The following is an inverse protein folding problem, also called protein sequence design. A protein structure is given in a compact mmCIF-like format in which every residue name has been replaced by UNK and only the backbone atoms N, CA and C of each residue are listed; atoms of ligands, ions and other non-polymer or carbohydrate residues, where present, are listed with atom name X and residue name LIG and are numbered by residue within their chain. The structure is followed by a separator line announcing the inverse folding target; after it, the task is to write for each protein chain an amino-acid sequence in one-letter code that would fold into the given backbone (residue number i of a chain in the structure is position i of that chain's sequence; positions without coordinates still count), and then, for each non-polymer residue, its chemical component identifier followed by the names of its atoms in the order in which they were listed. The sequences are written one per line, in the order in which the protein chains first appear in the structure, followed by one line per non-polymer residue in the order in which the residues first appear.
data_IF_448783376437
#
_entry.id   IF_448783376437
#
_cell.length_a   1.000
_cell.length_b   1.000
_cell.length_c   1.000
_cell.angle_alpha   90.00
_cell.angle_beta   90.00
_cell.angle_gamma   90.00
#
_symmetry.space_group_name_H-M   'P 1'
#
loop_
_entity.id
_entity.type
_entity.pdbx_description
1 polymer ?
#
# COMPACT_ATOMS: atom_id res chain seq x y z
N UNK A 1 20.67 16.68 40.60
CA UNK A 1 20.23 17.40 38.92
C UNK A 1 20.74 16.36 37.88
N UNK A 2 22.01 15.36 37.66
CA UNK A 2 22.01 14.70 36.64
C UNK A 2 21.15 13.16 36.58
N UNK A 3 20.69 12.71 37.66
CA UNK A 3 19.28 11.51 37.64
C UNK A 3 18.42 11.79 36.93
N UNK A 4 17.34 13.16 37.17
CA UNK A 4 16.59 13.36 36.19
C UNK A 4 16.45 13.51 34.42
N UNK A 5 17.86 13.92 34.16
CA UNK A 5 18.06 14.15 33.24
C UNK A 5 18.34 12.28 32.24
N UNK A 6 18.41 11.59 33.11
CA UNK A 6 18.80 10.05 32.46
C UNK A 6 17.57 9.98 32.60
N UNK A 7 17.20 9.85 33.42
CA UNK A 7 15.33 9.07 33.42
C UNK A 7 14.41 9.57 32.19
N UNK A 8 14.49 11.03 32.04
CA UNK A 8 13.71 11.41 30.67
C UNK A 8 14.78 10.83 28.96
N UNK A 9 15.62 10.54 29.17
CA UNK A 9 16.71 10.20 28.17
C UNK A 9 16.35 8.76 27.58
N UNK A 10 16.14 7.85 28.79
CA UNK A 10 16.05 6.26 28.49
C UNK A 10 14.17 6.29 28.21
N UNK A 11 12.94 7.00 28.58
CA UNK A 11 11.92 7.19 28.01
C UNK A 11 11.69 7.59 26.83
N UNK A 12 12.41 8.01 25.99
CA UNK A 12 12.35 8.48 24.80
C UNK A 12 12.55 7.22 23.66
N UNK A 13 13.69 6.47 23.90
CA UNK A 13 13.98 5.04 23.28
C UNK A 13 13.24 4.19 23.28
N UNK A 14 12.30 3.93 24.85
CA UNK A 14 11.02 3.07 24.71
C UNK A 14 9.61 3.34 23.92
N UNK A 15 9.83 4.63 23.72
CA UNK A 15 8.29 5.00 22.67
C UNK A 15 8.41 4.67 21.45
N UNK A 16 9.46 4.65 20.75
CA UNK A 16 9.77 4.48 19.65
C UNK A 16 9.18 2.24 18.63
N UNK A 17 8.84 2.07 19.41
CA UNK A 17 8.79 0.27 19.25
C UNK A 17 7.09 -0.13 19.24
N UNK A 18 6.22 0.86 19.51
CA UNK A 18 4.87 0.80 19.21
C UNK A 18 4.18 1.28 18.02
N UNK A 19 4.99 1.43 17.11
CA UNK A 19 4.83 1.90 15.60
C UNK A 19 5.44 1.22 14.64
N UNK A 20 5.97 0.04 14.90
CA UNK A 20 6.20 -1.17 14.06
C UNK A 20 4.77 -1.15 12.95
N UNK A 21 4.23 -0.42 11.91
CA UNK A 21 3.41 -0.32 11.24
C UNK A 21 3.30 -1.65 10.57
N UNK A 22 2.05 -2.35 10.60
CA UNK A 22 1.85 -3.72 10.10
C UNK A 22 2.36 -4.29 8.53
N UNK A 23 3.19 -5.20 8.39
CA UNK A 23 3.43 -5.77 7.45
C UNK A 23 2.17 -5.92 6.38
N UNK A 24 2.55 -5.55 4.82
CA UNK A 24 1.49 -5.34 3.92
C UNK A 24 1.46 -7.70 4.03
N UNK A 25 0.28 -7.65 3.94
CA UNK A 25 -0.06 -9.53 3.42
C UNK A 25 0.55 -9.60 1.87
N UNK A 26 0.78 -11.06 1.72
CA UNK A 26 1.06 -11.40 -0.04
C UNK A 26 0.05 -11.14 -0.73
N UNK A 27 -1.32 -10.92 -0.63
CA UNK A 27 -2.32 -10.23 -1.29
C UNK A 27 -2.01 -8.76 -1.65
N UNK A 28 -1.80 -8.00 -0.75
CA UNK A 28 -1.86 -6.63 -0.84
C UNK A 28 -0.24 -6.32 -1.12
N UNK A 29 1.00 -6.85 -1.09
CA UNK A 29 2.09 -6.66 -1.98
C UNK A 29 2.08 -6.97 -3.21
N UNK A 30 0.97 -8.06 -3.50
CA UNK A 30 1.11 -8.66 -5.05
C UNK A 30 -0.17 -7.17 -5.59
N UNK A 31 -0.83 -6.47 -5.13
CA UNK A 31 -1.27 -5.00 -5.18
C UNK A 31 -0.91 -4.24 -5.41
N UNK A 32 -0.06 -4.12 -4.58
CA UNK A 32 0.48 -2.79 -4.80
C UNK A 32 2.02 -2.81 -5.94
N UNK A 33 2.26 -3.35 -6.26
CA UNK A 33 3.57 -4.41 -6.88
C UNK A 33 2.99 -4.44 -8.31
N UNK A 34 1.94 -4.41 -8.87
CA UNK A 34 0.68 -4.83 -10.27
C UNK A 34 0.65 -3.03 -10.42
N UNK A 35 0.21 -2.07 -9.27
CA UNK A 35 -0.51 -1.01 -9.58
C UNK A 35 0.61 0.08 -9.97
N UNK A 36 1.72 -0.13 -9.09
CA UNK A 36 3.02 0.23 -9.16
C UNK A 36 3.66 0.62 -10.70
N UNK A 37 4.22 -1.01 -10.73
CA UNK A 37 4.77 -1.27 -12.34
C UNK A 37 3.82 0.17 -13.06
N UNK A 38 2.35 -0.44 -13.60
CA UNK A 38 1.90 0.26 -14.36
C UNK A 38 1.87 1.88 -14.04
N UNK A 39 1.82 2.53 -13.41
CA UNK A 39 1.76 3.86 -12.32
C UNK A 39 3.34 4.36 -13.01
N UNK A 40 4.00 3.83 -13.44
CA UNK A 40 5.93 4.09 -13.64
C UNK A 40 6.44 3.49 -14.51
N UNK A 41 5.27 2.64 -15.52
CA UNK A 41 6.32 2.30 -16.94
C UNK A 41 4.98 2.45 -18.06
N UNK A 42 3.68 2.51 -17.69
CA UNK A 42 2.57 2.75 -18.36
C UNK A 42 2.44 4.24 -18.86
N UNK A 43 2.78 4.42 -20.41
CA UNK A 43 2.67 5.41 -21.10
C UNK A 43 1.46 6.59 -21.56
N UNK A 44 0.24 5.44 -21.64
CA UNK A 44 -1.07 5.67 -22.14
C UNK A 44 -2.14 6.19 -21.37
N UNK A 45 -1.85 6.50 -19.75
CA UNK A 45 -3.34 6.60 -19.47
C UNK A 45 -4.13 7.95 -19.73
N UNK A 46 -3.30 9.13 -19.83
CA UNK A 46 -3.48 10.41 -20.64
C UNK A 46 -4.37 10.37 -21.87
N UNK A 47 -4.02 9.36 -22.71
CA UNK A 47 -4.12 9.29 -23.89
C UNK A 47 -5.62 7.95 -24.02
N UNK A 48 -5.78 7.66 -23.17
CA UNK A 48 -6.74 6.77 -22.50
C UNK A 48 -8.05 7.49 -22.10
N UNK A 49 -7.64 8.59 -21.26
CA UNK A 49 -8.56 9.18 -20.06
C UNK A 49 -8.77 8.59 -18.84
N UNK A 50 -7.61 7.77 -18.18
CA UNK A 50 -7.79 7.15 -17.73
C UNK A 50 -7.02 7.73 -16.15
N UNK A 51 -7.67 8.09 -15.53
CA UNK A 51 -7.39 8.61 -13.90
C UNK A 51 -6.91 7.45 -13.43
N UNK A 52 -5.08 7.23 -13.57
CA UNK A 52 -4.31 5.71 -12.40
C UNK A 52 -4.86 5.61 -11.19
N UNK A 53 -4.76 7.16 -10.82
CA UNK A 53 -4.81 7.40 -8.84
C UNK A 53 -5.96 6.85 -8.83
N UNK A 54 -7.28 7.29 -9.57
CA UNK A 54 -8.74 7.20 -9.14
C UNK A 54 -8.63 5.38 -9.24
N UNK A 55 -8.04 4.82 -9.65
CA UNK A 55 -8.16 3.32 -9.67
C UNK A 55 -7.45 2.69 -8.56
N UNK A 56 -6.33 3.58 -7.99
CA UNK A 56 -5.60 2.84 -6.99
C UNK A 56 -6.95 3.36 -5.53
N UNK A 57 -7.31 4.77 -5.44
CA UNK A 57 -8.39 4.73 -4.42
C UNK A 57 -9.84 3.21 -4.64
N UNK A 58 -10.08 3.38 -5.62
CA UNK A 58 -11.29 2.73 -5.90
C UNK A 58 -11.12 1.12 -5.32
N UNK A 59 -9.67 0.32 -5.60
CA UNK A 59 -9.34 -0.88 -5.61
C UNK A 59 -8.41 -1.64 -4.43
N UNK A 60 -7.85 -0.61 -4.15
CA UNK A 60 -7.28 -0.95 -2.63
C UNK A 60 -7.69 -1.03 -1.42
N UNK A 61 -8.77 -0.67 -1.48
CA UNK A 61 -9.41 -0.85 0.01
C UNK A 61 -10.23 -2.47 -0.33
N UNK A 62 -10.43 -2.66 -1.32
CA UNK A 62 -11.20 -3.68 -1.63
C UNK A 62 -9.77 -5.09 -1.80
N UNK A 63 -8.27 -5.10 -1.24
CA UNK A 63 -7.39 -6.13 -1.32
C UNK A 63 -6.80 -5.89 0.43
N UNK A 64 -7.73 -7.34 0.90
CA UNK A 64 -6.71 -7.36 2.60
C UNK A 64 -5.72 -8.13 2.32
N UNK A 65 -5.14 -8.67 3.96
CA UNK A 65 -5.14 -10.03 4.40
C UNK A 65 -5.56 -11.25 3.69
N UNK A 66 -7.06 -11.54 4.18
CA UNK A 66 -8.16 -12.07 3.61
C UNK A 66 -8.96 -12.56 2.59
N UNK A 67 -8.14 -11.92 1.45
CA UNK A 67 -8.32 -12.07 0.05
C UNK A 67 -7.41 -13.02 -0.76
N UNK A 68 -8.67 -13.73 -1.04
CA UNK A 68 -8.33 -14.80 -2.22
C UNK A 68 -7.35 -14.74 -3.21
N UNK A 69 -6.25 -15.55 -4.05
CA UNK A 69 -5.87 -15.33 -5.38
C UNK A 69 -7.03 -15.34 -6.51
N UNK A 70 -7.96 -15.69 -6.50
CA UNK A 70 -9.35 -15.58 -7.64
C UNK A 70 -9.83 -14.28 -7.16
N UNK A 71 -9.94 -13.60 -5.87
CA UNK A 71 -10.78 -12.46 -5.50
C UNK A 71 -9.81 -11.54 -6.45
N UNK A 72 -8.34 -11.71 -5.78
CA UNK A 72 -7.13 -10.70 -6.58
C UNK A 72 -6.83 -10.69 -7.62
N UNK A 73 -7.13 -11.61 -8.28
CA UNK A 73 -6.86 -11.74 -9.98
C UNK A 73 -8.16 -10.52 -10.61
N UNK A 74 -9.25 -11.06 -9.94
CA UNK A 74 -10.84 -10.34 -10.30
C UNK A 74 -10.61 -8.80 -10.00
N UNK A 75 -10.53 -8.33 -8.93
CA UNK A 75 -9.88 -7.19 -8.85
C UNK A 75 -9.00 -6.41 -9.40
N UNK A 76 -7.82 -6.94 -9.82
CA UNK A 76 -6.89 -6.75 -10.63
C UNK A 76 -7.36 -6.39 -12.14
N UNK A 77 -8.27 -7.57 -12.36
CA UNK A 77 -8.24 -7.35 -14.04
C UNK A 77 -9.50 -6.39 -14.12
N UNK A 78 -10.23 -6.04 -13.36
CA UNK A 78 -11.39 -4.98 -13.40
C UNK A 78 -11.10 -3.62 -13.11
N UNK A 79 -9.66 -3.49 -12.48
CA UNK A 79 -9.28 -2.60 -11.94
C UNK A 79 -8.39 -1.92 -13.19
N UNK A 80 -7.91 -2.71 -14.39
CA UNK A 80 -6.95 -2.92 -15.80
C UNK A 80 -7.91 -2.70 -16.82
N UNK A 81 -9.36 -3.38 -16.60
CA UNK A 81 -10.58 -3.12 -17.30
C UNK A 81 -10.06 -1.37 -18.65
N UNK A 82 -10.03 -0.82 -17.83
CA UNK A 82 -10.61 0.58 -18.98
C UNK A 82 -9.29 0.82 -19.83
N UNK A 83 -8.25 -0.19 -19.41
CA UNK A 83 -6.79 0.31 -20.35
C UNK A 83 -6.75 -0.08 -21.34
N UNK A 84 -7.68 -1.13 -21.91
CA UNK A 84 -7.94 -1.38 -23.12
C UNK A 84 -8.08 -0.67 -24.18
#
# INVERSE_FOLDING_TARGET
MKLIKTLFLVALISAGSLAQGAELSEPEKNFEALWKTFHERYAFFKLRGVDWQKQYKTYRPKVTKDTTDEELFKIMCDMLKPLK
#
